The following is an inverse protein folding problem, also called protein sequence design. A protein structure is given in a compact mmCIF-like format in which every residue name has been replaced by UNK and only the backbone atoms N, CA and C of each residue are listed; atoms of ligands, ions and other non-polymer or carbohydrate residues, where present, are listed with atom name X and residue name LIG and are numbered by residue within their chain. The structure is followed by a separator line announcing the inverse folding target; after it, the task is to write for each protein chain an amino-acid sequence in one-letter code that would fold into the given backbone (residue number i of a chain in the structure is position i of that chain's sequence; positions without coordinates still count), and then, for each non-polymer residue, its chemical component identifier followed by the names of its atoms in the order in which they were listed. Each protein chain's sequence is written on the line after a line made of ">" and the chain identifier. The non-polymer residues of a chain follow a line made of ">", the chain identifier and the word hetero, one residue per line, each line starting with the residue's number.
data_IF_696928484195
#
_entry.id   IF_696928484195
#
_cell.length_a   1.000
_cell.length_b   1.000
_cell.length_c   1.000
_cell.angle_alpha   90.00
_cell.angle_beta   90.00
_cell.angle_gamma   90.00
#
_symmetry.space_group_name_H-M   'P 1'
#
loop_
_entity.id
_entity.type
_entity.pdbx_description
1 polymer ?
#
# COMPACT_ATOMS: atom_id res chain seq x y z
N UNK A 1 4.28 -18.76 9.83
CA UNK A 1 5.23 -18.51 9.14
C UNK A 1 5.15 -16.34 8.84
N UNK A 2 5.62 -15.74 9.49
CA UNK A 2 5.45 -14.46 9.23
C UNK A 2 5.95 -13.56 8.69
N UNK A 3 6.35 -13.89 7.10
CA UNK A 3 7.73 -13.36 6.59
C UNK A 3 7.49 -12.80 5.21
N UNK A 4 6.64 -12.94 4.97
CA UNK A 4 6.26 -12.22 3.30
C UNK A 4 5.17 -11.02 3.17
N UNK A 5 5.14 -10.50 2.68
CA UNK A 5 4.64 -9.07 2.50
C UNK A 5 2.82 -9.49 1.90
N UNK A 6 2.14 -8.74 2.81
CA UNK A 6 0.58 -8.74 2.79
C UNK A 6 0.49 -9.03 1.06
N UNK A 7 -0.74 -9.57 0.70
CA UNK A 7 -1.62 -9.61 -0.98
C UNK A 7 -2.23 -8.34 -1.25
N UNK A 8 -0.94 -7.56 -1.92
CA UNK A 8 -1.65 -6.61 -2.92
C UNK A 8 -1.58 -7.35 -4.37
N UNK A 9 -2.45 -6.21 -4.92
CA UNK A 9 -3.03 -6.11 -5.80
C UNK A 9 -1.72 -5.18 -7.16
N UNK A 10 -1.23 -4.52 -6.33
CA UNK A 10 -0.13 -3.51 -6.51
C UNK A 10 0.72 -3.31 -6.13
N UNK A 11 2.34 -3.43 -6.39
CA UNK A 11 3.86 -2.85 -5.79
C UNK A 11 3.99 -1.81 -6.27
N UNK A 12 4.86 -0.88 -5.52
CA UNK A 12 5.43 0.08 -6.20
C UNK A 12 7.12 -0.11 -5.21
N UNK A 13 8.05 -0.66 -6.70
CA UNK A 13 9.03 -1.30 -6.24
C UNK A 13 9.90 -0.27 -6.26
N UNK A 14 10.62 0.50 -4.86
CA UNK A 14 11.70 1.71 -5.16
C UNK A 14 13.52 1.40 -4.63
N UNK A 15 14.13 1.38 -6.13
CA UNK A 15 15.41 1.21 -5.56
C UNK A 15 16.03 2.66 -5.39
N UNK A 16 16.91 2.13 -4.27
CA UNK A 16 17.63 3.38 -3.61
C UNK A 16 19.26 3.10 -3.93
N UNK A 17 19.90 4.30 -4.69
CA UNK A 17 21.12 4.24 -4.25
C UNK A 17 21.81 4.99 -3.15
N UNK A 18 22.07 5.13 -1.94
CA UNK A 18 22.53 5.81 -1.06
C UNK A 18 24.22 6.09 -0.80
N UNK A 19 24.67 6.71 -1.48
CA UNK A 19 26.09 7.03 -1.40
C UNK A 19 26.72 7.88 -0.03
N UNK A 20 27.39 7.23 0.78
CA UNK A 20 27.78 8.10 1.93
C UNK A 20 29.05 8.17 1.79
N UNK A 21 29.52 8.14 0.32
CA UNK A 21 31.31 8.38 0.59
C UNK A 21 31.44 9.82 -0.13
N UNK A 22 31.43 10.64 -0.02
CA UNK A 22 31.23 12.50 -0.69
C UNK A 22 32.66 12.59 -1.52
N UNK A 23 34.00 12.23 -1.14
CA UNK A 23 34.85 12.67 -1.43
C UNK A 23 36.02 11.88 -2.86
N UNK A 24 35.10 10.23 -2.64
CA UNK A 24 36.75 9.12 -3.31
C UNK A 24 36.09 8.40 -4.03
N UNK A 25 34.62 8.36 -3.98
CA UNK A 25 33.87 6.79 -4.61
C UNK A 25 32.44 7.28 -5.11
N UNK A 26 32.45 7.27 -6.68
CA UNK A 26 31.11 7.72 -7.49
C UNK A 26 30.90 6.53 -8.38
N UNK A 27 30.07 5.44 -7.88
CA UNK A 27 29.54 4.76 -8.44
C UNK A 27 29.01 5.13 -9.41
N UNK A 28 29.05 4.61 -10.71
CA UNK A 28 28.50 5.67 -12.01
C UNK A 28 26.96 5.29 -11.73
N UNK A 29 26.19 6.96 -11.86
CA UNK A 29 25.06 7.13 -11.60
C UNK A 29 24.28 6.04 -12.66
N UNK A 30 24.73 6.83 -13.91
CA UNK A 30 23.95 6.55 -15.13
C UNK A 30 24.12 4.66 -15.55
N UNK A 31 25.32 4.40 -14.66
CA UNK A 31 25.03 2.97 -15.19
C UNK A 31 24.45 1.95 -14.16
N UNK A 32 23.81 2.75 -13.07
CA UNK A 32 23.00 2.47 -11.54
C UNK A 32 21.50 2.04 -12.23
N UNK A 33 21.22 3.35 -13.39
CA UNK A 33 20.05 3.02 -13.71
C UNK A 33 19.83 2.12 -15.15
N UNK A 34 21.07 2.66 -15.19
CA UNK A 34 21.08 1.39 -16.91
C UNK A 34 20.77 -0.35 -16.52
N UNK A 35 21.56 -0.50 -15.42
CA UNK A 35 21.46 -1.65 -15.63
C UNK A 35 20.40 -1.81 -15.11
N UNK A 36 19.32 -1.13 -13.67
CA UNK A 36 18.00 -1.72 -13.48
C UNK A 36 17.13 -1.81 -14.62
N UNK A 37 17.49 -0.23 -15.57
CA UNK A 37 16.15 -0.56 -16.63
C UNK A 37 16.53 -1.85 -17.64
N UNK A 38 17.48 -2.01 -18.11
CA UNK A 38 18.09 -3.23 -18.83
C UNK A 38 18.07 -4.22 -18.35
N UNK A 39 17.69 -4.75 -17.04
CA UNK A 39 18.09 -5.95 -16.46
C UNK A 39 17.03 -6.31 -15.46
N UNK A 40 16.44 -5.38 -14.84
CA UNK A 40 15.77 -6.08 -13.34
C UNK A 40 14.43 -5.42 -14.05
N UNK A 41 14.17 -4.25 -14.68
CA UNK A 41 12.73 -4.21 -15.10
C UNK A 41 12.48 -4.96 -15.81
N UNK A 42 12.94 -5.35 -17.04
CA UNK A 42 12.80 -5.82 -17.90
C UNK A 42 12.03 -7.62 -17.65
N UNK A 43 12.68 -7.94 -16.40
CA UNK A 43 12.78 -9.42 -15.95
C UNK A 43 11.33 -9.24 -15.27
N UNK A 44 10.83 -8.54 -14.16
CA UNK A 44 10.23 -8.03 -13.39
C UNK A 44 8.75 -8.10 -14.19
N UNK A 45 8.54 -7.28 -15.52
CA UNK A 45 7.33 -6.93 -15.94
C UNK A 45 7.65 -8.25 -16.25
N UNK A 46 8.17 -8.94 -17.51
CA UNK A 46 8.01 -10.12 -18.31
C UNK A 46 7.63 -11.08 -17.28
N UNK A 47 7.82 -11.55 -16.21
CA UNK A 47 7.62 -12.34 -15.09
C UNK A 47 6.34 -12.21 -14.57
N UNK A 48 6.02 -10.65 -14.03
CA UNK A 48 5.11 -10.82 -12.99
C UNK A 48 3.76 -10.01 -13.28
N UNK A 49 3.92 -9.24 -14.35
CA UNK A 49 3.29 -8.24 -14.62
C UNK A 49 1.41 -9.24 -14.91
N UNK A 50 1.22 -10.27 -15.50
CA UNK A 50 0.34 -10.48 -15.59
C UNK A 50 -0.26 -11.03 -14.33
N UNK A 51 0.49 -11.12 -12.87
CA UNK A 51 -0.44 -11.50 -11.60
C UNK A 51 -0.52 -10.31 -10.99
N UNK A 52 0.46 -9.27 -11.06
CA UNK A 52 0.52 -8.22 -10.27
C UNK A 52 0.87 -7.22 -11.46
N UNK A 53 0.06 -5.81 -10.36
CA UNK A 53 0.92 -4.54 -11.23
C UNK A 53 2.07 -4.48 -10.38
N UNK A 54 3.30 -3.79 -11.24
CA UNK A 54 4.30 -3.16 -10.55
C UNK A 54 4.78 -1.70 -11.17
N UNK A 55 4.67 -1.14 -10.26
CA UNK A 55 5.38 0.28 -10.73
C UNK A 55 6.76 0.02 -10.44
N UNK A 56 8.17 0.46 -10.78
CA UNK A 56 9.33 0.71 -10.70
C UNK A 56 9.62 1.90 -10.87
N UNK A 57 10.62 2.41 -9.30
CA UNK A 57 11.62 3.76 -9.22
C UNK A 57 12.62 3.77 -9.21
N UNK A 58 13.63 4.35 -9.68
CA UNK A 58 14.69 4.17 -9.19
C UNK A 58 15.31 6.07 -8.83
N UNK A 59 15.39 5.84 -7.47
CA UNK A 59 16.31 6.85 -6.79
C UNK A 59 17.81 7.19 -6.18
N UNK A 60 18.59 8.53 -6.09
CA UNK A 60 19.52 7.90 -5.87
C UNK A 60 19.47 9.21 -4.50
N UNK A 61 20.47 9.04 -3.49
CA UNK A 61 20.07 9.80 -2.46
C UNK A 61 21.87 9.85 -1.90
N UNK A 62 21.79 11.17 -2.30
CA UNK A 62 23.23 12.11 -1.85
C UNK A 62 23.45 12.32 -0.05
N UNK A 63 24.64 12.12 0.39
CA UNK A 63 25.33 12.44 1.90
C UNK A 63 24.06 12.35 2.94
N UNK A 64 24.33 10.98 3.56
CA UNK A 64 23.21 10.45 4.69
C UNK A 64 24.78 10.55 5.98
N UNK A 65 24.80 11.60 6.15
CA UNK A 65 25.76 11.49 7.98
C UNK A 65 24.84 11.38 9.13
N UNK A 66 25.28 10.17 9.54
CA UNK A 66 25.01 10.33 10.66
C UNK A 66 24.01 8.74 10.17
N UNK A 67 23.35 8.19 9.45
CA UNK A 67 22.61 7.24 9.26
C UNK A 67 23.67 5.97 10.54
N UNK A 68 24.33 5.71 9.93
CA UNK A 68 25.24 4.52 11.06
C UNK A 68 25.64 5.02 12.18
N UNK A 69 25.64 4.52 13.58
CA UNK A 69 25.65 5.08 14.87
C UNK A 69 26.91 5.20 14.64
N UNK A 70 28.08 4.82 14.51
CA UNK A 70 29.43 5.35 14.66
C UNK A 70 30.44 5.37 13.53
N UNK A 71 31.35 5.87 13.15
CA UNK A 71 32.29 6.25 12.45
C UNK A 71 33.61 4.63 11.60
N UNK A 72 33.14 3.86 13.17
CA UNK A 72 34.03 2.85 13.44
C UNK A 72 33.41 1.90 13.10
N UNK A 73 32.03 1.20 12.82
CA UNK A 73 31.35 0.12 12.97
C UNK A 73 31.65 -0.46 11.54
N UNK A 74 32.18 -2.25 11.88
CA UNK A 74 32.73 -2.73 10.18
C UNK A 74 31.58 -4.12 10.50
N UNK A 75 30.63 -3.68 11.63
CA UNK A 75 29.44 -5.36 11.98
C UNK A 75 28.36 -4.31 12.52
N UNK A 76 27.08 -4.43 11.86
CA UNK A 76 25.82 -4.70 12.02
C UNK A 76 25.16 -5.32 13.05
N UNK A 77 24.99 -5.32 13.96
CA UNK A 77 24.41 -6.02 14.80
C UNK A 77 22.43 -6.24 14.64
N UNK A 78 21.90 -7.47 14.77
CA UNK A 78 20.33 -7.13 14.66
C UNK A 78 19.85 -6.75 15.37
N UNK A 79 20.39 -6.43 16.24
CA UNK A 79 19.73 -5.45 17.49
C UNK A 79 19.72 -3.39 17.26
N UNK A 80 20.71 -3.50 16.15
CA UNK A 80 21.40 -1.91 15.63
C UNK A 80 20.23 -1.78 14.22
N UNK A 81 19.54 -3.47 13.57
CA UNK A 81 18.79 -3.10 12.42
C UNK A 81 17.57 -2.22 12.15
N UNK A 82 16.93 -2.25 13.42
CA UNK A 82 15.81 -1.23 13.71
C UNK A 82 16.26 0.11 13.48
N UNK A 83 17.18 0.44 14.14
CA UNK A 83 17.22 2.08 14.32
C UNK A 83 18.09 2.51 12.99
N UNK A 84 18.74 1.54 12.69
CA UNK A 84 19.41 2.17 10.78
C UNK A 84 18.35 2.20 9.81
N UNK A 85 17.70 1.12 9.96
CA UNK A 85 15.72 1.18 9.06
C UNK A 85 15.07 2.18 9.32
N UNK A 86 14.65 2.75 10.57
CA UNK A 86 14.11 4.22 11.05
C UNK A 86 15.14 4.94 10.65
N UNK A 87 16.03 5.11 11.04
CA UNK A 87 17.04 6.51 9.92
C UNK A 87 17.11 6.37 8.69
N UNK A 88 17.07 5.55 7.87
CA UNK A 88 16.56 5.55 6.77
C UNK A 88 15.32 5.87 5.87
N UNK A 89 13.86 5.33 6.39
CA UNK A 89 12.60 5.44 6.71
C UNK A 89 12.55 7.19 6.12
N UNK A 90 13.23 7.90 7.27
CA UNK A 90 13.26 9.51 6.90
C UNK A 90 13.93 9.96 5.76
N UNK A 91 14.74 9.30 5.26
CA UNK A 91 15.60 9.63 3.76
C UNK A 91 14.41 9.37 2.70
N UNK A 92 13.72 8.34 2.94
CA UNK A 92 12.88 7.53 1.60
C UNK A 92 11.64 8.23 1.38
N UNK A 93 11.56 8.75 0.02
CA UNK A 93 10.64 10.12 -0.49
C UNK A 93 9.60 9.01 -0.38
N UNK A 94 8.83 9.11 0.56
CA UNK A 94 7.20 9.56 0.72
C UNK A 94 6.29 9.33 -0.76
N UNK A 95 6.41 8.51 -1.72
CA UNK A 95 5.39 8.57 -3.09
C UNK A 95 4.37 8.70 -2.89
N UNK A 96 2.78 9.93 -3.32
CA UNK A 96 1.82 10.50 -3.15
C UNK A 96 1.10 9.00 -3.34
N UNK A 97 1.29 7.91 -3.76
CA UNK A 97 1.00 6.83 -4.25
C UNK A 97 0.27 5.75 -3.15
N UNK A 98 -0.61 6.26 -2.44
CA UNK A 98 -1.12 5.96 -1.03
C UNK A 98 -2.08 4.53 -0.85
N UNK A 99 -2.07 3.90 -2.09
CA UNK A 99 -2.83 2.88 -2.77
C UNK A 99 -1.85 1.87 -3.15
N UNK A 100 -0.73 1.48 -2.99
CA UNK A 100 0.41 0.35 -3.22
C UNK A 100 1.50 0.31 -2.06
N UNK A 101 1.61 -1.10 -2.29
CA UNK A 101 2.38 -1.66 -1.14
C UNK A 101 3.66 -1.22 -1.52
N UNK A 102 4.21 -0.79 -0.49
CA UNK A 102 6.34 -0.39 -1.20
C UNK A 102 7.22 -1.09 -0.77
N UNK A 103 7.93 -1.74 -1.60
CA UNK A 103 9.34 -2.57 -1.40
C UNK A 103 10.14 -1.77 -1.46
N UNK A 104 11.16 -1.26 -0.95
CA UNK A 104 12.45 -0.55 -0.89
C UNK A 104 13.32 -1.67 -0.79
N UNK A 105 14.40 -1.49 -2.17
CA UNK A 105 15.84 -1.72 -2.59
C UNK A 105 17.08 -1.03 -2.67
N UNK A 106 17.55 -1.10 -1.12
CA UNK A 106 18.96 -0.16 -1.02
C UNK A 106 19.98 -0.74 -1.34
N UNK A 107 20.92 0.14 -2.19
CA UNK A 107 22.41 -0.40 -1.93
C UNK A 107 22.75 1.14 -1.45
N UNK A 108 23.56 0.49 -0.55
CA UNK A 108 24.48 1.47 0.68
C UNK A 108 25.63 1.49 0.72
N UNK A 109 26.27 2.56 -0.14
CA UNK A 109 27.84 2.60 -0.28
C UNK A 109 28.24 3.28 1.11
N UNK A 110 28.46 2.15 2.00
CA UNK A 110 29.58 3.23 2.96
C UNK A 110 30.68 4.15 3.12
N UNK A 111 31.01 4.45 3.90
CA UNK A 111 32.45 5.53 3.99
C UNK A 111 33.42 4.51 4.19
N UNK A 112 34.43 4.87 3.32
CA UNK A 112 35.90 4.07 3.24
C UNK A 112 36.66 3.73 4.94
N UNK A 113 36.00 4.68 6.37
CA UNK A 113 36.16 4.10 7.34
C UNK A 113 35.46 2.99 7.49
N UNK A 114 34.39 3.03 7.40
CA UNK A 114 33.37 2.00 7.80
C UNK A 114 33.14 0.95 6.83
N UNK A 115 34.19 0.41 5.62
CA UNK A 115 34.27 -0.18 4.65
C UNK A 115 35.47 -1.32 5.19
N UNK A 116 34.63 -2.58 5.31
CA UNK A 116 33.73 -3.31 4.74
C UNK A 116 32.76 -3.34 6.25
N UNK A 117 31.54 -3.22 5.83
CA UNK A 117 30.13 -3.80 6.75
C UNK A 117 29.64 -4.95 6.31
N UNK A 118 29.70 -5.78 7.36
CA UNK A 118 29.51 -7.00 7.65
C UNK A 118 27.68 -6.96 8.63
N UNK A 119 26.76 -8.11 8.20
CA UNK A 119 25.89 -8.16 9.46
C UNK A 119 26.18 -9.52 9.99
N UNK A 120 25.92 -8.99 11.30
CA UNK A 120 25.74 -10.11 12.56
C UNK A 120 26.33 -11.14 12.64
N UNK A 121 27.91 -10.87 12.04
CA UNK A 121 29.33 -11.22 11.82
C UNK A 121 29.47 -12.91 10.96
N UNK A 122 28.06 -12.62 10.20
CA UNK A 122 27.92 -13.77 9.06
C UNK A 122 28.46 -13.86 8.11
N UNK A 123 29.46 -12.44 8.00
CA UNK A 123 30.27 -12.09 6.58
C UNK A 123 28.87 -11.57 5.53
N UNK A 124 27.79 -11.46 5.96
CA UNK A 124 26.32 -11.38 5.06
C UNK A 124 26.73 -9.61 4.82
N UNK A 125 26.29 -9.21 3.69
CA UNK A 125 26.68 -7.88 3.25
C UNK A 125 24.74 -7.50 2.71
N UNK A 126 24.01 -8.13 3.60
CA UNK A 126 22.78 -7.76 3.34
C UNK A 126 21.63 -8.12 4.57
N UNK A 127 20.68 -7.23 4.27
CA UNK A 127 19.79 -7.10 5.18
C UNK A 127 18.54 -7.34 4.62
N UNK A 128 17.39 -8.43 4.65
CA UNK A 128 15.89 -8.87 5.14
C UNK A 128 15.20 -7.66 5.64
N UNK A 129 14.60 -7.10 5.62
CA UNK A 129 13.13 -6.31 6.59
C UNK A 129 11.85 -6.93 5.85
N UNK A 130 10.91 -7.94 6.49
CA UNK A 130 9.77 -8.41 5.95
C UNK A 130 8.73 -7.27 5.71
N UNK A 131 7.59 -7.00 4.60
CA UNK A 131 7.21 -6.10 4.60
C UNK A 131 7.81 -4.95 4.38
N UNK A 132 8.89 -4.44 4.56
CA UNK A 132 9.45 -3.61 4.19
C UNK A 132 10.88 -3.76 2.93
N UNK A 133 11.73 -4.27 2.83
CA UNK A 133 12.61 -4.28 1.44
C UNK A 133 13.90 -4.85 2.06
N UNK A 134 14.97 -4.65 1.24
CA UNK A 134 16.29 -4.96 1.58
C UNK A 134 17.39 -3.99 1.25
N UNK A 135 18.63 -4.26 2.57
CA UNK A 135 19.77 -3.15 2.35
C UNK A 135 20.96 -3.76 1.36
N UNK A 136 21.66 -3.53 0.67
CA UNK A 136 22.91 -4.26 -0.19
C UNK A 136 23.83 -3.66 0.83
N UNK A 137 24.57 -3.84 1.57
CA UNK A 137 26.35 -3.30 2.25
C UNK A 137 27.22 -3.56 0.87
N UNK A 138 27.75 -2.12 -0.43
CA UNK A 138 28.65 -2.50 -0.80
C UNK A 138 30.01 -2.36 -0.41
N UNK A 139 30.38 -3.30 -0.33
CA UNK A 139 31.82 -3.86 0.03
C UNK A 139 32.62 -3.75 -0.80
N UNK A 140 33.16 -2.39 -1.80
CA UNK A 140 34.29 -2.40 -2.62
C UNK A 140 35.56 -3.66 -1.86
N UNK A 141 35.91 -5.06 -2.50
CA UNK A 141 37.09 -5.13 -2.23
C UNK A 141 38.30 -5.33 -3.68
N UNK A 142 38.71 -4.47 -4.17
CA UNK A 142 39.72 -4.37 -5.39
C UNK A 142 39.28 -5.01 -6.96
N UNK A 143 37.72 -4.79 -7.20
CA UNK A 143 37.06 -5.78 -8.47
C UNK A 143 37.39 -4.60 -9.24
N UNK A 144 38.27 -4.37 -10.36
CA UNK A 144 38.09 -3.46 -11.30
C UNK A 144 36.91 -3.40 -12.48
N UNK A 145 35.92 -4.01 -12.06
CA UNK A 145 34.96 -4.70 -12.77
C UNK A 145 33.25 -4.24 -11.86
N UNK A 146 33.23 -3.06 -12.00
CA UNK A 146 31.87 -2.07 -11.51
C UNK A 146 30.56 -2.77 -12.03
N UNK A 147 30.91 -3.27 -13.07
CA UNK A 147 29.43 -4.13 -13.92
C UNK A 147 29.19 -5.13 -13.49
N UNK A 148 30.29 -5.97 -13.32
CA UNK A 148 29.76 -7.61 -12.42
C UNK A 148 29.32 -6.96 -11.36
N UNK A 149 30.23 -6.50 -10.14
CA UNK A 149 28.84 -6.68 -9.22
C UNK A 149 28.23 -6.06 -9.01
N UNK A 150 27.46 -4.93 -10.00
CA UNK A 150 26.26 -4.35 -10.15
C UNK A 150 25.45 -5.87 -10.58
N UNK A 151 25.98 -6.23 -12.00
CA UNK A 151 25.01 -7.38 -11.68
C UNK A 151 25.08 -8.71 -10.94
N UNK A 152 25.77 -8.81 -10.05
CA UNK A 152 26.22 -9.44 -9.20
C UNK A 152 24.69 -8.98 -7.74
N UNK A 153 25.11 -7.90 -7.36
CA UNK A 153 23.95 -6.85 -6.61
C UNK A 153 22.53 -7.19 -7.17
N UNK A 154 22.61 -7.03 -8.89
CA UNK A 154 21.31 -7.20 -9.23
C UNK A 154 20.24 -8.59 -8.72
N UNK A 155 21.02 -9.37 -9.10
CA UNK A 155 20.93 -10.89 -8.45
C UNK A 155 20.14 -11.42 -7.21
N UNK A 156 21.52 -10.70 -6.53
CA UNK A 156 20.98 -10.94 -5.22
C UNK A 156 19.37 -9.98 -4.63
N UNK A 157 19.09 -8.84 -5.22
CA UNK A 157 17.98 -8.04 -5.12
C UNK A 157 16.73 -9.08 -5.66
N UNK A 158 16.77 -9.67 -7.23
CA UNK A 158 15.79 -10.74 -7.12
C UNK A 158 15.59 -11.41 -6.10
N UNK A 159 16.73 -12.35 -5.56
CA UNK A 159 16.50 -13.42 -4.45
C UNK A 159 15.85 -12.95 -3.36
N UNK A 160 16.35 -11.76 -3.13
CA UNK A 160 15.39 -11.01 -2.05
C UNK A 160 14.09 -10.36 -2.32
N UNK A 161 13.88 -10.35 -3.50
CA UNK A 161 12.37 -10.01 -3.81
C UNK A 161 11.26 -11.39 -3.86
N UNK A 162 12.35 -12.15 -4.48
CA UNK A 162 11.42 -13.89 -4.13
C UNK A 162 11.17 -14.01 -2.67
N UNK A 163 12.15 -13.75 -2.06
CA UNK A 163 12.06 -13.91 -0.82
C UNK A 163 10.82 -13.03 -0.26
N UNK A 164 10.94 -12.26 -0.03
CA UNK A 164 10.21 -11.04 0.32
C UNK A 164 8.21 -11.49 0.21
N UNK A 165 8.22 -11.42 -1.32
CA UNK A 165 6.89 -12.19 -1.79
C UNK A 165 6.44 -13.54 -1.43
N UNK A 166 7.77 -14.80 -0.30
CA UNK A 166 7.69 -15.92 -0.15
C UNK A 166 7.50 -17.18 -1.49
N UNK A 167 8.43 -16.35 -2.49
CA UNK A 167 8.35 -17.75 -3.75
C UNK A 167 9.45 -18.29 -3.69
N UNK A 168 8.58 -19.38 -3.29
CA UNK A 168 9.42 -20.96 -3.25
C UNK A 168 9.03 -21.60 -4.89
N UNK A 169 7.92 -21.49 -5.51
CA UNK A 169 7.65 -21.76 -6.75
C UNK A 169 7.01 -20.93 -6.92
N UNK A 170 7.32 -20.81 -8.63
CA UNK A 170 6.16 -19.54 -9.57
C UNK A 170 4.57 -20.37 -9.45
N UNK A 171 4.47 -21.55 -9.55
CA UNK A 171 3.41 -22.45 -9.73
C UNK A 171 2.58 -22.11 -8.36
N UNK A 172 3.41 -22.75 -6.89
CA UNK A 172 2.89 -22.87 -5.61
C UNK A 172 2.26 -21.34 -5.79
N UNK A 173 3.31 -19.84 -6.14
CA UNK A 173 3.09 -19.31 -5.72
C UNK A 173 1.49 -18.35 -5.83
N UNK A 174 1.43 -18.53 -7.72
CA UNK A 174 0.22 -18.21 -8.48
C UNK A 174 -0.87 -18.87 -7.49
N UNK A 175 -0.76 -19.76 -7.60
CA UNK A 175 -2.03 -20.68 -7.18
C UNK A 175 -2.35 -19.98 -5.28
N UNK A 176 -1.66 -20.04 -4.65
CA UNK A 176 -1.35 -19.21 -3.56
C UNK A 176 -2.54 -17.90 -3.37
N UNK A 177 -2.12 -17.43 -4.25
CA UNK A 177 -2.49 -15.67 -4.45
C UNK A 177 -3.45 -16.08 -5.29
N UNK A 178 -4.00 -17.16 -6.25
CA UNK A 178 -5.61 -17.57 -6.90
C UNK A 178 -6.27 -17.00 -5.52
N UNK A 179 -6.05 -18.08 -4.74
CA UNK A 179 -7.20 -18.47 -3.59
C UNK A 179 -7.28 -17.27 -2.28
N UNK A 180 -6.28 -16.68 -1.91
CA UNK A 180 -6.00 -15.33 -1.00
C UNK A 180 -6.94 -14.50 -2.24
N UNK A 181 -6.34 -13.80 -4.09
CA UNK A 181 -7.21 -12.79 -4.16
C UNK A 181 -9.32 -13.74 -3.99
N UNK A 182 -9.15 -14.45 -4.53
CA UNK A 182 -10.68 -15.05 -4.47
C UNK A 182 -11.51 -14.66 -2.74
N UNK A 183 -10.69 -15.49 -2.30
CA UNK A 183 -11.43 -15.34 -0.74
C UNK A 183 -11.27 -13.86 -0.15
N UNK A 184 -10.48 -13.01 -0.78
CA UNK A 184 -10.47 -11.30 -0.37
C UNK A 184 -11.57 -10.52 -1.01
N UNK A 185 -11.62 -10.89 -2.74
CA UNK A 185 -12.93 -10.52 -2.98
C UNK A 185 -14.15 -10.95 -2.66
N UNK A 186 -14.69 -12.05 -2.24
CA UNK A 186 -15.31 -12.72 -1.57
C UNK A 186 -15.43 -11.95 -0.27
N UNK A 187 -14.56 -11.72 0.05
CA UNK A 187 -15.06 -11.05 1.66
C UNK A 187 -15.14 -9.75 1.94
N UNK A 188 -14.43 -8.85 0.89
CA UNK A 188 -15.12 -7.66 0.42
C UNK A 188 -16.38 -8.15 -0.06
N UNK A 189 -16.87 -8.32 -1.15
CA UNK A 189 -18.60 -8.41 -1.34
C UNK A 189 -19.48 -8.75 -0.25
N UNK A 190 -18.70 -9.59 0.12
CA UNK A 190 -19.57 -9.97 1.66
C UNK A 190 -19.85 -8.77 3.18
N UNK A 191 -18.61 -8.01 2.87
CA UNK A 191 -18.84 -6.94 3.71
C UNK A 191 -19.71 -5.52 2.93
N UNK A 192 -19.41 -5.63 1.74
CA UNK A 192 -20.21 -4.32 0.96
C UNK A 192 -21.55 -5.13 1.21
N UNK A 193 -22.25 -6.24 0.94
CA UNK A 193 -23.85 -6.49 1.42
C UNK A 193 -24.40 -6.59 2.43
N UNK A 194 -22.93 -6.52 3.38
CA UNK A 194 -23.57 -6.45 4.87
C UNK A 194 -23.69 -4.62 5.48
N UNK A 195 -22.85 -3.71 4.44
CA UNK A 195 -23.31 -2.26 4.53
C UNK A 195 -24.09 -1.97 4.20
N UNK A 196 -24.51 -2.32 3.08
CA UNK A 196 -25.95 -2.10 2.08
C UNK A 196 -26.90 -2.28 3.01
N UNK A 197 -27.16 -4.08 3.17
CA UNK A 197 -28.68 -4.03 4.40
C UNK A 197 -28.41 -3.39 5.78
N UNK A 198 -27.16 -2.60 6.05
CA UNK A 198 -27.20 -1.77 7.33
C UNK A 198 -27.64 -0.77 7.41
N UNK A 199 -27.10 0.19 5.78
CA UNK A 199 -27.37 1.72 5.99
C UNK A 199 -28.94 1.38 5.24
N UNK A 200 -30.25 2.16 5.58
CA UNK A 200 -31.27 2.46 5.04
C UNK A 200 -31.54 3.55 4.13
N UNK A 201 -31.67 3.33 2.91
CA UNK A 201 -31.50 3.89 2.08
C UNK A 201 -30.00 4.65 1.22
N UNK A 202 -29.30 3.38 0.97
CA UNK A 202 -28.25 3.40 0.26
C UNK A 202 -28.37 4.09 -1.93
N UNK A 203 -28.33 5.16 -1.89
CA UNK A 203 -28.23 4.70 -3.61
C UNK A 203 -26.56 4.38 -4.17
N UNK A 204 -26.92 3.18 -5.31
CA UNK A 204 -26.22 2.84 -5.57
C UNK A 204 -26.39 3.43 -7.18
N UNK A 205 -25.25 4.04 -7.56
CA UNK A 205 -25.35 4.02 -8.92
C UNK A 205 -25.16 3.06 -10.09
N UNK A 206 -25.88 3.43 -11.41
CA UNK A 206 -26.11 2.19 -12.42
C UNK A 206 -24.62 1.58 -12.84
N UNK A 207 -23.25 2.58 -12.89
CA UNK A 207 -21.96 2.27 -13.15
C UNK A 207 -21.54 1.24 -12.46
N UNK A 208 -22.11 1.47 -10.37
CA UNK A 208 -21.22 0.54 -9.53
C UNK A 208 -21.80 -0.62 -9.64
N UNK A 209 -23.72 -0.32 -10.09
CA UNK A 209 -24.04 -1.67 -10.04
C UNK A 209 -23.69 -2.82 -10.64
N UNK A 210 -23.35 -2.43 -12.28
CA UNK A 210 -22.64 -3.32 -13.41
C UNK A 210 -21.17 -3.41 -12.81
N UNK A 211 -20.35 -3.25 -11.97
CA UNK A 211 -19.38 -3.15 -11.15
C UNK A 211 -19.47 -4.18 -10.86
N UNK A 212 -20.19 -4.56 -9.81
CA UNK A 212 -20.22 -5.24 -8.20
C UNK A 212 -20.88 -6.95 -9.56
N UNK A 213 -21.81 -6.74 -10.30
CA UNK A 213 -22.13 -7.98 -11.21
C UNK A 213 -20.97 -8.43 -11.53
N UNK A 214 -20.16 -7.66 -12.60
CA UNK A 214 -19.01 -7.96 -13.59
C UNK A 214 -17.98 -8.79 -12.18
N UNK A 215 -17.58 -8.43 -10.82
CA UNK A 215 -16.95 -8.80 -10.19
C UNK A 215 -17.39 -9.93 -9.39
N UNK A 216 -18.60 -10.00 -9.55
CA UNK A 216 -19.13 -11.16 -9.20
C UNK A 216 -19.44 -12.47 -9.81
N UNK A 217 -19.45 -12.66 -11.49
CA UNK A 217 -19.68 -13.31 -12.75
C UNK A 217 -18.07 -13.69 -12.61
N UNK A 218 -17.13 -12.76 -12.12
CA UNK A 218 -15.58 -12.86 -12.40
C UNK A 218 -15.25 -14.06 -11.20
N UNK A 219 -15.77 -13.64 -10.01
CA UNK A 219 -15.12 -14.86 -9.10
C UNK A 219 -15.57 -15.63 -9.05
N UNK A 220 -17.03 -16.23 -9.59
CA UNK A 220 -17.92 -17.18 -10.10
C UNK A 220 -16.95 -17.93 -10.98
N UNK A 221 -16.95 -17.57 -11.97
CA UNK A 221 -15.67 -17.82 -13.27
C UNK A 221 -14.47 -18.26 -12.40
N UNK A 222 -13.77 -18.10 -11.67
CA UNK A 222 -12.36 -17.82 -11.15
C UNK A 222 -12.63 -19.18 -10.12
N UNK A 223 -13.83 -19.67 -9.60
CA UNK A 223 -13.87 -20.85 -8.65
C UNK A 223 -14.19 -21.88 -9.71
N UNK A 224 -14.55 -22.03 -10.97
CA UNK A 224 -14.97 -23.11 -11.55
C UNK A 224 -13.46 -22.94 -12.14
N UNK A 225 -12.64 -21.90 -12.86
CA UNK A 225 -12.03 -22.97 -13.97
C UNK A 225 -10.43 -22.19 -13.05
N UNK A 226 -10.26 -21.84 -11.73
CA UNK A 226 -9.03 -21.75 -10.75
C UNK A 226 -8.24 -20.76 -11.86
N UNK A 227 -8.86 -19.67 -12.42
CA UNK A 227 -7.77 -18.88 -13.40
C UNK A 227 -7.43 -17.55 -12.16
N UNK A 228 -6.03 -17.55 -12.38
CA UNK A 228 -5.67 -16.42 -11.38
C UNK A 228 -6.04 -14.76 -11.98
N UNK A 229 -6.36 -14.43 -13.47
CA UNK A 229 -6.31 -13.09 -13.70
C UNK A 229 -7.87 -12.82 -13.54
N UNK A 230 -8.71 -13.76 -13.87
CA UNK A 230 -10.37 -13.69 -12.84
C UNK A 230 -10.77 -13.26 -11.53
N UNK A 231 -9.99 -14.19 -11.03
CA UNK A 231 -9.45 -13.83 -9.31
C UNK A 231 -9.28 -12.56 -8.89
N UNK A 232 -8.31 -11.95 -9.70
CA UNK A 232 -7.38 -11.21 -9.67
C UNK A 232 -8.82 -10.56 -10.02
N UNK A 233 -9.25 -9.64 -11.47
CA UNK A 233 -10.03 -8.52 -11.78
C UNK A 233 -11.05 -8.94 -10.96
N UNK A 234 -11.95 -9.85 -10.48
CA UNK A 234 -13.16 -9.58 -9.73
C UNK A 234 -12.98 -9.05 -8.09
N UNK A 235 -11.59 -9.37 -7.87
CA UNK A 235 -11.09 -8.32 -6.09
C UNK A 235 -11.00 -7.46 -6.61
N UNK A 236 -10.46 -6.78 -7.98
CA UNK A 236 -9.76 -5.56 -7.72
C UNK A 236 -11.36 -4.43 -8.06
N UNK A 237 -12.06 -5.30 -9.17
CA UNK A 237 -13.30 -4.64 -8.96
C UNK A 237 -14.51 -4.65 -7.66
N UNK A 238 -14.37 -5.37 -6.90
CA UNK A 238 -14.71 -5.42 -5.16
C UNK A 238 -14.30 -4.53 -4.70
N UNK A 239 -12.71 -4.64 -4.37
CA UNK A 239 -12.09 -3.16 -4.10
C UNK A 239 -12.39 -1.98 -4.54
N UNK A 240 -12.77 -1.79 -5.66
CA UNK A 240 -12.90 -0.72 -6.42
C UNK A 240 -14.07 0.57 -6.01
N UNK A 241 -15.50 -1.21 -6.11
CA UNK A 241 -16.94 -0.65 -5.22
C UNK A 241 -16.76 -0.48 -3.89
N UNK A 242 -16.04 -0.92 -3.33
CA UNK A 242 -16.19 -0.77 -1.79
C UNK A 242 -15.80 0.17 -1.36
N UNK A 243 -14.32 0.67 -2.31
CA UNK A 243 -13.99 1.90 -1.54
C UNK A 243 -14.16 3.11 -2.75
N UNK A 244 -15.34 2.93 -3.01
CA UNK A 244 -16.15 4.19 -4.14
C UNK A 244 -16.56 5.29 -2.99
N UNK A 245 -16.31 6.61 -3.16
CA UNK A 245 -16.53 7.97 -2.81
C UNK A 245 -18.23 7.87 -2.67
N UNK A 246 -19.04 7.31 -3.29
CA UNK A 246 -20.44 7.60 -3.70
C UNK A 246 -20.98 6.62 -2.63
N UNK A 247 -20.39 5.87 -2.10
CA UNK A 247 -20.56 4.50 -0.93
C UNK A 247 -20.40 5.30 0.56
N UNK A 248 -19.02 5.94 0.48
CA UNK A 248 -18.58 6.30 2.04
C UNK A 248 -19.39 7.44 2.38
N UNK A 249 -19.65 8.21 1.21
CA UNK A 249 -20.18 9.87 1.57
C UNK A 249 -21.56 9.44 1.99
N UNK A 250 -22.72 9.12 2.22
CA UNK A 250 -23.54 8.48 2.23
C UNK A 250 -23.48 8.23 4.13
N UNK A 251 -22.41 7.82 4.53
CA UNK A 251 -21.91 7.29 5.88
C UNK A 251 -21.93 8.80 6.82
N UNK A 252 -21.90 10.13 6.36
CA UNK A 252 -21.48 11.03 6.74
C UNK A 252 -22.55 11.76 7.46
N UNK A 253 -23.65 11.59 7.00
CA UNK A 253 -24.95 12.26 7.32
C UNK A 253 -26.24 11.10 7.93
N UNK A 254 -25.64 10.69 9.50
CA UNK A 254 -27.09 10.10 9.82
C UNK A 254 -28.37 10.98 10.53
N UNK A 255 -29.01 10.25 10.81
CA UNK A 255 -30.07 11.61 10.67
C UNK A 255 -29.99 12.48 11.73
N UNK A 256 -29.38 11.50 12.74
CA UNK A 256 -28.89 13.05 14.26
C UNK A 256 -28.19 13.68 14.07
N UNK A 257 -27.28 13.82 13.08
CA UNK A 257 -26.09 14.80 12.56
C UNK A 257 -27.40 16.07 11.84
N UNK A 258 -28.25 15.15 11.18
CA UNK A 258 -29.27 16.41 10.39
C UNK A 258 -29.95 17.15 10.93
N UNK A 259 -30.15 16.59 11.92
CA UNK A 259 -31.05 17.50 13.65
C UNK A 259 -30.16 18.04 14.06
N UNK A 260 -29.13 17.77 14.17
CA UNK A 260 -28.26 19.00 14.90
C UNK A 260 -28.28 20.48 14.09
N UNK A 261 -28.06 20.16 12.86
CA UNK A 261 -27.86 21.23 12.10
C UNK A 261 -29.04 21.90 12.13
N UNK A 262 -30.41 21.36 11.43
CA UNK A 262 -31.51 22.03 11.04
C UNK A 262 -31.89 22.30 12.50
N UNK A 263 -32.45 21.58 13.72
CA UNK A 263 -32.96 21.85 15.08
C UNK A 263 -32.51 23.82 15.27
N UNK A 264 -31.33 24.05 15.53
CA UNK A 264 -30.84 25.49 15.58
C UNK A 264 -31.41 26.52 14.60
N UNK A 265 -31.20 26.02 12.90
CA UNK A 265 -31.75 27.15 12.56
C UNK A 265 -33.64 27.01 12.39
N UNK A 266 -34.18 25.87 12.05
CA UNK A 266 -35.63 25.92 11.96
C UNK A 266 -36.60 26.50 13.30
N UNK A 267 -35.89 25.79 14.79
CA UNK A 267 -36.57 25.55 15.92
C UNK A 267 -36.63 27.48 15.78
N UNK A 268 -36.18 28.49 16.14
CA UNK A 268 -36.19 29.96 16.34
C UNK A 268 -37.51 30.41 15.82
N UNK A 269 -37.41 29.58 14.03
CA UNK A 269 -38.84 29.79 13.56
C UNK A 269 -39.50 29.35 13.58
N UNK A 270 -39.99 27.93 13.85
CA UNK A 270 -40.89 27.03 14.43
C UNK A 270 -41.83 26.97 15.62
N UNK A 271 -40.92 27.71 16.42
CA UNK A 271 -41.31 27.73 17.55
C UNK A 271 -42.79 28.78 17.53
N UNK A 272 -42.26 29.80 17.44
CA UNK A 272 -43.46 30.98 17.36
C UNK A 272 -44.57 30.62 16.30
N UNK A 273 -44.51 30.08 15.35
CA UNK A 273 -45.75 29.89 14.87
C UNK A 273 -46.47 28.48 15.58
N UNK A 274 -46.06 27.38 16.16
CA UNK A 274 -46.48 26.30 16.48
C UNK A 274 -47.28 27.39 17.57
N UNK A 275 -46.71 28.24 18.66
CA UNK A 275 -47.38 28.79 19.75
C UNK A 275 -48.42 29.40 19.28
N UNK A 276 -48.50 30.02 18.04
CA UNK A 276 -49.73 31.01 17.61
C UNK A 276 -50.69 29.72 17.13
N UNK A 277 -50.77 29.22 16.64
CA UNK A 277 -51.65 27.85 16.16
C UNK A 277 -51.93 27.26 17.43
N UNK A 278 -51.06 26.77 18.32
CA UNK A 278 -51.71 26.82 19.50
C UNK A 278 -52.57 27.07 20.22
N UNK A 279 -52.67 28.47 19.94
CA UNK A 279 -53.41 29.75 20.50
C UNK A 279 -54.81 29.85 20.07
N UNK A 280 -54.40 29.76 18.61
CA UNK A 280 -55.63 29.70 17.60
C UNK A 280 -56.50 28.12 17.80
N UNK A 281 -55.93 27.50 17.89
CA UNK A 281 -57.09 26.57 18.00
C UNK A 281 -57.71 26.12 19.51
N UNK A 282 -57.00 26.54 20.73
CA UNK A 282 -57.49 26.77 22.00
C UNK A 282 -58.65 28.52 22.27
N UNK A 283 -58.43 29.02 21.34
CA UNK A 283 -59.44 29.85 21.27
C UNK A 283 -60.69 29.89 20.25
N UNK A 284 -60.43 29.06 19.23
CA UNK A 284 -61.89 28.32 18.61
C UNK A 284 -62.41 26.91 18.99
N UNK A 285 -61.59 26.13 19.86
CA UNK A 285 -62.27 24.96 21.03
C UNK A 285 -63.28 25.93 22.19
N UNK A 286 -62.34 27.12 22.69
CA UNK A 286 -63.02 27.70 23.89
C UNK A 286 -64.70 28.56 22.80
N UNK A 287 -64.35 29.33 21.41
CA UNK A 287 -65.80 29.64 21.41
C UNK A 287 -67.12 28.42 20.86
N UNK A 288 -66.05 26.81 20.23
CA UNK A 288 -67.21 26.50 20.29
C UNK A 288 -68.02 25.85 21.59
N UNK A 289 -67.09 25.62 22.73
CA UNK A 289 -67.21 25.54 23.96
C UNK A 289 -68.55 26.33 24.51
N UNK A 290 -68.63 27.57 24.18
CA UNK A 290 -69.63 29.06 24.58
C UNK A 290 -70.70 28.60 23.72
N UNK A 291 -70.72 28.41 22.88
CA UNK A 291 -71.67 28.56 22.05
C UNK A 291 -73.01 26.86 22.30
N UNK A 292 -72.12 26.22 23.46
CA UNK A 292 -73.03 24.93 23.16
C UNK A 292 -73.35 25.03 24.96
#
# INVERSE_FOLDING_TARGET
>A
NLTSFQTASSYEILFYLINNNDENYSLNKTKYEEIISSTIVPYLINTYSNYINIDISTEIIFTTRGILPTETIHNLEKKQIPFFINKLEYLLHHSTKHYKEKIFFILFIPDEKQTPITVDKNEQNSIIVPKWGSVIFYNKYNSNNELNDLNLIMKQFLNHFNHLLGIETFEKWIYLRTIENYNNGRQTLLTLSQLLLSIPNIVIDDSMAKKIHNSLDLLEKCQDNNQHNDCQQGRLLADQVFFDPSLLKLLYFPDDQKFAIYVPLYLPMGAPLAWTLINDIKFLINIIKKNR
#
